data_IF_035257640999
#
_entry.id   IF_035257640999
#
_cell.length_a   1.000
_cell.length_b   1.000
_cell.length_c   1.000
_cell.angle_alpha   90.00
_cell.angle_beta   90.00
_cell.angle_gamma   90.00
#
_symmetry.space_group_name_H-M   'P 1'
#
loop_
_entity.id
_entity.type
_entity.pdbx_description
1 polymer ?
#
# COMPACT_ATOMS: atom_id res chain seq x y z
N UNK A 1 -1.71 -2.38 -26.33
CA UNK A 1 -2.25 -1.43 -25.10
C UNK A 1 -2.40 -2.76 -23.87
N UNK A 2 -1.77 -2.77 -22.99
CA UNK A 2 -0.78 -2.04 -22.70
C UNK A 2 -0.87 -3.72 -21.34
N UNK A 3 0.32 -4.57 -21.20
CA UNK A 3 0.83 -5.33 -20.13
C UNK A 3 1.34 -5.09 -19.00
N UNK A 4 1.21 -3.78 -18.93
CA UNK A 4 1.83 -2.48 -17.71
C UNK A 4 1.09 -3.40 -16.37
N UNK A 5 -0.49 -3.17 -16.22
CA UNK A 5 -0.95 -3.42 -15.18
C UNK A 5 -0.91 -4.94 -14.82
N UNK A 6 -0.79 -6.02 -15.34
CA UNK A 6 -0.22 -7.57 -14.60
C UNK A 6 1.05 -7.06 -13.89
N UNK A 7 2.38 -6.27 -14.26
CA UNK A 7 3.42 -6.38 -13.78
C UNK A 7 3.59 -5.82 -11.99
N UNK A 8 2.73 -5.08 -11.78
CA UNK A 8 2.35 -4.45 -10.73
C UNK A 8 1.68 -6.10 -9.99
N UNK A 9 0.62 -6.53 -10.02
CA UNK A 9 0.04 -7.63 -9.94
C UNK A 9 1.16 -8.51 -9.47
N UNK A 10 1.55 -9.06 -10.20
CA UNK A 10 2.84 -9.94 -10.41
C UNK A 10 4.23 -9.61 -8.85
N UNK A 11 4.33 -8.08 -9.08
CA UNK A 11 5.36 -7.90 -8.02
C UNK A 11 4.91 -7.65 -6.34
N UNK A 12 3.44 -6.98 -6.35
CA UNK A 12 2.99 -8.16 -5.12
C UNK A 12 2.75 -8.96 -4.66
N UNK A 13 2.22 -9.76 -5.74
CA UNK A 13 2.64 -11.34 -5.40
C UNK A 13 3.87 -12.01 -4.81
N UNK A 14 5.28 -11.68 -5.16
CA UNK A 14 6.69 -11.69 -5.32
C UNK A 14 6.51 -11.31 -3.81
N UNK A 15 5.90 -9.95 -3.22
CA UNK A 15 6.22 -9.88 -2.17
C UNK A 15 6.02 -10.45 -0.93
N UNK A 16 3.87 -11.19 -1.12
CA UNK A 16 3.71 -11.70 -0.43
C UNK A 16 4.15 -13.02 0.21
N UNK A 17 5.06 -13.97 -1.37
CA UNK A 17 5.83 -15.17 -0.70
C UNK A 17 7.27 -14.97 -0.09
N UNK A 18 7.66 -14.03 -0.27
CA UNK A 18 8.98 -13.65 0.27
C UNK A 18 8.85 -13.16 1.87
N UNK A 19 7.64 -12.88 2.23
CA UNK A 19 7.04 -12.70 4.18
C UNK A 19 7.39 -13.76 5.36
N UNK A 20 6.81 -14.91 4.21
CA UNK A 20 6.58 -16.24 5.04
C UNK A 20 8.16 -16.71 5.99
N UNK A 21 9.18 -16.39 5.56
CA UNK A 21 10.33 -17.05 5.73
C UNK A 21 11.83 -16.51 6.99
N UNK A 22 10.93 -15.68 7.47
CA UNK A 22 11.67 -14.18 7.96
C UNK A 22 11.48 -14.52 9.70
N UNK A 23 10.93 -15.63 10.69
CA UNK A 23 11.02 -15.47 11.98
C UNK A 23 9.76 -14.60 12.80
N UNK A 24 9.32 -13.42 11.85
CA UNK A 24 7.91 -12.60 12.22
C UNK A 24 6.60 -13.22 12.00
N UNK A 25 5.69 -12.62 13.04
CA UNK A 25 4.55 -13.41 13.09
C UNK A 25 3.78 -13.24 11.75
N UNK A 26 2.88 -13.96 10.99
CA UNK A 26 2.63 -14.44 10.09
C UNK A 26 1.71 -12.82 10.04
N UNK A 27 1.10 -12.83 10.94
CA UNK A 27 -0.02 -11.14 11.16
C UNK A 27 1.03 -10.11 10.45
N UNK A 28 2.20 -10.03 11.07
CA UNK A 28 3.03 -8.77 10.90
C UNK A 28 3.22 -8.69 9.51
N UNK A 29 3.96 -9.54 9.08
CA UNK A 29 3.95 -9.73 7.96
C UNK A 29 2.92 -9.38 6.89
N UNK A 30 1.82 -9.67 7.04
CA UNK A 30 0.94 -9.36 6.35
C UNK A 30 0.30 -7.97 6.09
N UNK A 31 0.13 -7.06 6.99
CA UNK A 31 -0.33 -5.76 7.02
C UNK A 31 0.15 -5.29 5.61
N UNK A 32 1.11 -4.81 4.86
CA UNK A 32 1.76 -4.21 4.15
C UNK A 32 1.10 -4.80 2.96
N UNK A 33 1.24 -5.65 2.17
CA UNK A 33 0.57 -6.32 1.35
C UNK A 33 -0.88 -6.35 1.45
N UNK A 34 -1.71 -6.24 2.29
CA UNK A 34 -3.00 -6.36 2.54
C UNK A 34 -3.41 -4.55 2.41
N UNK A 35 -2.77 -4.05 2.86
CA UNK A 35 -2.89 -2.33 2.36
C UNK A 35 -2.52 -2.20 0.74
N UNK A 36 -0.90 -2.95 0.65
CA UNK A 36 -1.16 -2.22 -0.95
C UNK A 36 -2.01 -3.05 -2.09
N UNK A 37 -2.18 -4.20 -1.86
CA UNK A 37 -3.18 -4.78 -3.13
C UNK A 37 -4.44 -4.08 -3.34
N UNK A 38 -4.80 -3.37 -2.82
CA UNK A 38 -6.22 -2.49 -3.23
C UNK A 38 -5.77 -1.65 -3.83
N UNK A 39 -4.69 -0.63 -3.21
CA UNK A 39 -4.03 0.27 -4.30
C UNK A 39 -3.83 -0.25 -5.75
N UNK A 40 -3.24 -1.51 -5.99
CA UNK A 40 -2.82 -1.78 -7.05
C UNK A 40 -3.70 -2.51 -7.57
N UNK A 41 -4.90 -2.84 -7.42
CA UNK A 41 -5.84 -3.33 -7.78
C UNK A 41 -6.59 -2.13 -8.30
N UNK A 42 -6.83 -0.47 -7.60
CA UNK A 42 -7.91 -0.03 -8.12
C UNK A 42 -7.00 0.89 -8.74
N UNK A 43 -5.63 1.28 -8.85
CA UNK A 43 -4.97 1.67 -9.33
C UNK A 43 -4.87 1.58 -10.99
N UNK A 44 -4.56 0.34 -10.91
CA UNK A 44 -4.21 -0.70 -12.45
C UNK A 44 -5.80 -0.37 -13.06
N UNK A 45 -7.00 -0.89 -12.34
CA UNK A 45 -8.41 -0.30 -13.42
C UNK A 45 -8.44 1.23 -13.63
N UNK A 46 -8.36 1.56 -12.66
CA UNK A 46 -8.21 3.29 -13.14
C UNK A 46 -7.17 3.63 -13.93
N UNK A 47 -6.07 3.38 -13.94
CA UNK A 47 -5.21 3.82 -15.44
C UNK A 47 -5.01 3.22 -16.69
N UNK A 48 -5.78 1.78 -16.98
CA UNK A 48 -6.37 1.16 -18.01
C UNK A 48 -7.57 1.64 -18.55
N UNK A 49 -8.09 2.21 -17.81
CA UNK A 49 -10.14 2.99 -17.98
C UNK A 49 -10.13 4.02 -18.74
N UNK A 50 -8.78 4.79 -17.70
CA UNK A 50 -8.43 6.31 -17.24
C UNK A 50 -7.05 6.92 -17.62
N UNK A 51 -6.43 6.50 -18.21
CA UNK A 51 -5.36 7.09 -18.72
C UNK A 51 -4.78 8.63 -18.54
N UNK A 52 -5.72 9.18 -18.57
CA UNK A 52 -5.50 10.47 -18.42
C UNK A 52 -5.98 11.24 -17.02
N UNK A 53 -6.57 10.37 -15.62
CA UNK A 53 -6.17 10.51 -14.75
C UNK A 53 -5.46 10.22 -13.73
N UNK A 54 -4.56 11.20 -13.94
CA UNK A 54 -3.46 10.82 -12.82
C UNK A 54 -3.50 9.83 -11.40
N UNK A 55 -4.73 9.64 -10.52
CA UNK A 55 -5.13 9.27 -9.32
C UNK A 55 -4.46 7.51 -9.83
N UNK A 56 -5.10 7.11 -10.80
CA UNK A 56 -4.99 5.88 -11.29
C UNK A 56 -2.72 5.41 -10.96
N UNK A 57 -2.19 6.42 -11.71
CA UNK A 57 -0.95 6.22 -11.41
C UNK A 57 -0.54 6.30 -10.10
N UNK A 58 -0.99 7.40 -9.17
CA UNK A 58 -0.57 7.55 -7.99
C UNK A 58 -0.65 6.61 -7.07
N UNK A 59 -2.24 5.72 -7.25
CA UNK A 59 -2.10 4.70 -6.79
C UNK A 59 -1.32 3.25 -7.41
N UNK A 60 -0.91 2.99 -8.29
CA UNK A 60 0.09 2.06 -8.65
C UNK A 60 1.21 2.79 -8.01
N UNK A 61 1.96 4.15 -8.04
CA UNK A 61 3.26 4.15 -7.29
C UNK A 61 3.20 3.90 -6.15
N UNK A 62 2.02 4.12 -5.42
CA UNK A 62 1.68 3.34 -3.85
C UNK A 62 1.96 1.97 -3.88
N UNK A 63 1.95 1.25 -4.81
CA UNK A 63 2.26 -0.50 -4.65
C UNK A 63 3.57 -0.64 -5.34
N UNK A 64 4.14 0.24 -5.89
CA UNK A 64 5.26 0.30 -6.08
C UNK A 64 6.56 0.20 -4.85
N UNK A 65 6.19 1.61 -4.33
CA UNK A 65 6.82 2.06 -3.06
C UNK A 65 6.31 1.42 -2.10
N UNK A 66 5.24 0.25 -1.61
CA UNK A 66 4.82 -0.71 -0.99
C UNK A 66 5.47 -2.03 -0.93
N UNK A 67 5.72 -2.33 -2.45
CA UNK A 67 6.86 -3.34 -2.65
C UNK A 67 8.45 -3.38 -2.15
N UNK A 68 8.91 -2.41 -2.28
CA UNK A 68 10.08 -1.78 -2.56
C UNK A 68 10.23 -1.69 -1.07
N UNK A 69 9.12 -1.19 -0.07
CA UNK A 69 9.73 -1.20 1.85
C UNK A 69 9.31 -2.41 1.79
N UNK A 70 8.48 -3.29 1.79
CA UNK A 70 8.77 -5.02 2.03
C UNK A 70 9.77 -5.83 1.61
N UNK A 71 10.53 -5.36 0.32
CA UNK A 71 11.72 -5.61 -0.11
C UNK A 71 12.80 -5.57 0.53
N UNK A 72 12.94 -3.86 0.73
CA UNK A 72 13.99 -3.58 1.83
C UNK A 72 13.78 -3.90 3.37
N UNK A 73 13.06 -4.20 4.04
CA UNK A 73 12.83 -4.37 5.33
C UNK A 73 12.80 -5.78 5.64
N UNK A 74 12.70 -6.90 4.16
CA UNK A 74 12.86 -8.43 5.01
C UNK A 74 13.88 -8.68 4.13
N UNK A 75 15.06 -7.58 3.30
CA UNK A 75 16.79 -7.84 2.89
C UNK A 75 17.04 -7.14 4.34
N UNK A 76 16.76 -6.16 5.03
CA UNK A 76 17.53 -5.53 6.09
C UNK A 76 17.61 -6.46 6.99
N UNK A 77 16.53 -7.15 7.52
CA UNK A 77 16.76 -8.20 8.67
C UNK A 77 17.55 -9.43 8.74
N UNK A 78 17.45 -9.92 7.10
CA UNK A 78 18.11 -11.17 7.23
C UNK A 78 19.75 -10.73 7.38
N UNK A 79 20.06 -9.97 5.86
CA UNK A 79 21.32 -9.33 6.07
C UNK A 79 22.19 -8.89 7.52
N UNK A 80 21.46 -8.44 8.25
CA UNK A 80 22.11 -8.02 9.55
C UNK A 80 22.47 -8.87 10.84
N UNK A 81 21.40 -10.25 10.75
CA UNK A 81 21.21 -11.05 10.95
C UNK A 81 22.58 -12.10 10.64
N UNK A 82 22.57 -11.94 9.49
CA UNK A 82 24.13 -12.71 9.65
C UNK A 82 25.67 -12.46 10.20
N UNK A 83 26.30 -13.40 9.92
CA UNK A 83 27.84 -13.61 10.32
C UNK A 83 28.68 -13.70 9.59
N UNK A 84 29.50 -13.06 9.19
CA UNK A 84 29.59 -11.39 8.73
C UNK A 84 28.21 -10.87 8.12
N UNK A 85 27.82 -10.04 8.31
CA UNK A 85 26.60 -9.20 7.83
C UNK A 85 26.39 -8.82 6.22
N UNK A 86 25.50 -9.32 5.65
CA UNK A 86 25.50 -8.77 4.22
C UNK A 86 25.65 -8.10 3.42
N UNK A 87 26.67 -7.75 1.83
CA UNK A 87 26.42 -6.57 1.50
C UNK A 87 25.19 -5.84 1.31
N UNK A 88 25.52 -4.44 1.62
CA UNK A 88 24.45 -3.52 1.57
C UNK A 88 23.02 -3.52 3.01
N UNK A 89 23.26 -4.49 3.88
CA UNK A 89 22.48 -4.37 5.28
C UNK A 89 21.93 -3.05 5.40
N UNK A 90 22.90 -1.82 6.22
CA UNK A 90 22.17 -0.92 6.26
C UNK A 90 22.04 -0.28 5.69
N UNK A 91 22.46 0.12 3.97
CA UNK A 91 21.90 0.52 3.31
C UNK A 91 20.23 0.18 3.06
N UNK A 92 19.95 -1.04 3.26
CA UNK A 92 18.81 -1.63 2.86
C UNK A 92 17.69 -1.36 4.41
N UNK A 93 18.48 -1.41 5.52
CA UNK A 93 17.45 -0.63 6.85
C UNK A 93 17.43 0.60 6.58
N UNK A 94 18.46 1.50 6.37
CA UNK A 94 18.38 3.20 5.74
C UNK A 94 16.93 3.02 4.76
N UNK A 95 16.81 2.25 4.00
CA UNK A 95 15.98 2.27 2.89
C UNK A 95 14.55 1.60 3.64
N UNK A 96 14.62 1.09 4.26
CA UNK A 96 13.28 0.34 4.92
C UNK A 96 12.45 0.97 5.83
N UNK A 97 13.74 2.16 6.75
CA UNK A 97 12.58 2.85 7.77
C UNK A 97 12.65 4.10 6.87
N UNK A 98 12.21 4.43 5.16
CA UNK A 98 11.93 5.91 5.51
C UNK A 98 11.19 5.44 4.04
N UNK A 99 11.22 4.45 3.31
CA UNK A 99 9.69 4.23 2.66
C UNK A 99 8.14 4.26 2.87
N UNK A 100 8.32 4.52 3.94
CA UNK A 100 6.60 4.55 4.67
C UNK A 100 6.44 6.38 4.32
N UNK A 101 7.58 6.84 4.39
CA UNK A 101 7.07 8.69 4.09
C UNK A 101 6.20 9.03 2.71
N UNK A 102 6.96 8.22 1.50
CA UNK A 102 6.54 8.81 0.40
C UNK A 102 5.21 8.34 0.17
N UNK A 103 4.41 7.23 0.99
CA UNK A 103 2.85 7.23 0.94
C UNK A 103 2.07 8.96 1.37
N UNK A 104 2.44 9.62 1.84
CA UNK A 104 2.15 10.57 3.10
C UNK A 104 1.88 11.58 1.16
N UNK A 105 3.03 11.75 0.35
CA UNK A 105 3.37 12.49 -1.04
C UNK A 105 2.10 11.76 -1.64
N UNK A 106 2.12 11.03 -2.13
CA UNK A 106 0.85 9.94 -2.88
C UNK A 106 -0.44 10.24 -2.41
N UNK A 107 -0.65 10.33 -0.89
CA UNK A 107 -1.99 10.77 -0.43
C UNK A 107 -2.33 12.46 -0.71
N UNK A 108 -0.89 13.46 -0.57
CA UNK A 108 -1.64 14.90 -0.72
C UNK A 108 -1.47 14.64 -2.33
N UNK A 109 -1.01 14.44 -3.41
CA UNK A 109 -1.07 14.70 -4.64
C UNK A 109 -2.48 13.70 -5.39
N UNK A 110 -2.75 12.68 -4.42
CA UNK A 110 -4.03 12.26 -4.45
C UNK A 110 -5.02 13.18 -4.03
N UNK A 111 -5.52 14.09 -2.97
CA UNK A 111 -6.01 14.60 -2.11
C UNK A 111 -6.23 16.13 -3.46
N UNK A 112 -5.03 16.51 -3.72
CA UNK A 112 -4.96 17.50 -3.92
C UNK A 112 -5.78 17.54 -6.09
N UNK A 113 -5.23 16.38 -6.51
CA UNK A 113 -5.95 16.14 -8.06
C UNK A 113 -7.64 15.43 -7.86
N UNK A 114 -7.77 15.17 -6.97
CA UNK A 114 -9.00 14.50 -6.91
C UNK A 114 -10.64 14.76 -7.31
N UNK A 115 -11.66 14.46 -7.81
CA UNK A 115 -11.37 13.27 -8.69
C UNK A 115 -10.78 13.84 -9.82
N UNK A 116 -10.97 15.00 -10.79
CA UNK A 116 -10.57 14.94 -12.21
C UNK A 116 -9.11 14.97 -12.40
N UNK A 117 -7.84 15.12 -11.51
CA UNK A 117 -6.66 14.99 -12.22
C UNK A 117 -6.42 16.89 -12.27
N UNK A 118 -7.37 17.58 -11.65
CA UNK A 118 -6.77 18.97 -11.75
C UNK A 118 -7.15 19.51 -10.15
N UNK A 119 -5.79 20.68 -9.69
CA UNK A 119 -6.02 21.46 -8.77
C UNK A 119 -7.71 22.28 -8.76
N UNK A 120 -8.03 22.58 -7.75
CA UNK A 120 -8.98 22.83 -7.04
C UNK A 120 -9.01 24.92 -7.83
N UNK A 121 -7.76 25.26 -7.32
CA UNK A 121 -7.33 26.58 -8.06
C UNK A 121 -5.95 26.99 -8.20
N UNK A 122 -5.62 28.16 -8.48
CA UNK A 122 -4.11 28.43 -8.96
C UNK A 122 -3.24 28.38 -7.43
N UNK A 123 -3.47 28.46 -6.39
CA UNK A 123 -3.04 28.88 -4.91
C UNK A 123 -2.74 27.25 -5.19
N UNK A 124 -3.11 26.35 -5.08
CA UNK A 124 -3.22 25.05 -4.67
C UNK A 124 -2.00 24.47 -5.37
N UNK A 125 -1.50 25.18 -6.83
CA UNK A 125 -0.54 24.67 -6.93
C UNK A 125 0.93 25.07 -6.22
N UNK A 126 0.49 25.45 -5.58
CA UNK A 126 1.77 26.26 -4.23
C UNK A 126 1.91 24.86 -3.41
N UNK A 127 0.94 24.53 -2.97
CA UNK A 127 0.94 23.21 -1.81
C UNK A 127 1.31 22.18 -2.79
N UNK A 128 1.18 21.80 -3.83
CA UNK A 128 1.45 20.76 -4.81
C UNK A 128 3.31 21.06 -5.09
N UNK A 129 3.68 22.30 -5.13
CA UNK A 129 4.99 22.61 -5.30
C UNK A 129 6.02 22.41 -4.18
N UNK A 130 5.59 23.04 -2.84
CA UNK A 130 5.89 22.93 -1.59
C UNK A 130 6.13 21.62 -1.44
N UNK A 131 5.23 20.73 -1.42
CA UNK A 131 5.08 18.94 -1.38
C UNK A 131 6.44 18.37 -2.07
N UNK A 132 6.59 18.63 -3.08
CA UNK A 132 7.25 18.11 -4.12
C UNK A 132 8.48 18.25 -4.29
N UNK A 133 8.90 19.71 -3.34
CA UNK A 133 10.55 20.25 -2.55
C UNK A 133 10.23 19.73 -1.28
N UNK A 134 9.44 19.60 -0.43
CA UNK A 134 9.38 18.81 0.61
C UNK A 134 9.85 17.29 0.40
N UNK A 135 9.03 16.90 -0.41
CA UNK A 135 9.45 15.31 -0.54
C UNK A 135 10.88 14.95 -1.19
N UNK A 136 11.39 16.01 -1.95
CA UNK A 136 12.95 15.96 -2.49
C UNK A 136 13.72 16.00 -1.42
N UNK A 137 13.97 16.81 -0.04
CA UNK A 137 14.39 17.28 0.66
C UNK A 137 14.67 15.64 2.14
N UNK A 138 12.97 15.35 1.39
CA UNK A 138 13.28 14.03 2.76
C UNK A 138 13.93 13.03 2.29
N UNK A 139 13.84 12.73 0.78
CA UNK A 139 14.73 11.96 0.06
C UNK A 139 16.00 12.20 0.06
N UNK A 140 16.27 13.18 0.07
CA UNK A 140 17.83 14.18 0.46
C UNK A 140 18.24 13.82 1.65
N UNK A 141 17.95 13.71 2.99
CA UNK A 141 18.15 13.73 4.24
C UNK A 141 17.65 12.37 5.39
N UNK A 142 16.99 11.49 4.27
CA UNK A 142 16.72 9.69 4.72
C UNK A 142 18.12 9.39 4.84
N UNK A 143 19.26 9.08 4.19
CA UNK A 143 20.76 8.45 3.63
C UNK A 143 21.55 9.05 4.90
N UNK A 144 21.16 10.11 5.56
CA UNK A 144 21.94 10.93 6.18
C UNK A 144 21.00 10.90 7.58
N UNK A 145 19.94 10.62 7.94
CA UNK A 145 19.50 10.87 9.17
C UNK A 145 19.67 9.28 9.86
N UNK A 146 19.94 9.76 11.36
CA UNK A 146 20.13 8.64 11.61
C UNK A 146 19.00 8.01 13.51
N UNK A 147 17.82 8.71 12.73
CA UNK A 147 16.77 8.39 14.27
C UNK A 147 16.39 7.57 13.86
N UNK A 148 16.84 6.57 12.28
CA UNK A 148 16.03 4.99 12.52
C UNK A 148 16.28 4.27 13.35
N UNK A 149 17.85 4.81 14.24
CA UNK A 149 18.82 3.62 14.48
C UNK A 149 18.33 3.75 16.14
N UNK A 150 17.49 4.87 16.80
CA UNK A 150 17.05 4.83 18.11
C UNK A 150 15.52 4.34 18.14
N UNK A 151 14.93 3.10 19.37
CA UNK A 151 14.20 3.13 19.63
C UNK A 151 12.79 3.77 19.31
N UNK A 152 11.61 3.21 18.59
CA UNK A 152 11.31 1.72 18.57
C UNK A 152 11.46 1.26 16.90
N UNK A 153 12.55 1.74 16.57
CA UNK A 153 12.62 1.23 14.97
C UNK A 153 13.63 -0.30 15.14
N UNK A 154 13.11 -1.65 14.13
CA UNK A 154 13.50 -2.89 14.71
C UNK A 154 15.05 -2.92 13.96
N UNK A 155 15.69 -2.22 13.59
CA UNK A 155 17.06 -2.92 13.04
C UNK A 155 17.99 -2.88 13.86
N UNK A 156 18.21 -3.60 15.02
CA UNK A 156 18.99 -3.71 15.87
C UNK A 156 20.72 -4.33 14.92
N UNK A 157 21.96 -3.61 15.54
CA UNK A 157 22.85 -4.22 14.96
C UNK A 157 23.12 -3.22 13.27
N UNK A 158 22.38 -2.38 13.00
CA UNK A 158 22.51 -1.43 11.65
C UNK A 158 23.16 -0.35 11.91
N UNK A 159 24.17 0.33 11.35
CA UNK A 159 24.93 1.35 11.22
C UNK A 159 24.37 2.60 10.41
N UNK A 160 25.23 4.06 11.28
CA UNK A 160 24.47 5.31 10.22
C UNK A 160 25.57 5.07 8.81
N UNK A 161 25.05 5.16 7.91
CA UNK A 161 25.46 5.56 6.23
C UNK A 161 26.51 6.32 6.55
N UNK A 162 26.26 7.78 7.37
CA UNK A 162 26.57 8.72 7.54
C UNK A 162 26.83 8.98 9.16
N UNK A 163 28.04 9.22 9.30
CA UNK A 163 28.31 9.79 10.67
C UNK A 163 28.64 11.24 11.21
N UNK A 164 28.86 11.47 12.32
CA UNK A 164 29.03 12.86 12.64
C UNK A 164 28.41 14.01 12.88
N UNK A 165 28.80 15.53 12.65
CA UNK A 165 28.10 16.00 12.51
C UNK A 165 26.48 16.38 11.27
N UNK A 166 27.34 15.68 10.14
CA UNK A 166 26.26 15.56 9.23
C UNK A 166 25.13 14.67 9.33
N UNK A 167 25.17 13.61 10.40
CA UNK A 167 23.73 12.95 10.57
C UNK A 167 22.62 13.78 11.45
N UNK A 168 23.42 14.72 12.37
CA UNK A 168 22.82 15.63 13.49
C UNK A 168 22.20 16.33 12.12
N UNK A 169 22.40 17.20 11.33
CA UNK A 169 21.93 18.08 10.65
C UNK A 169 20.95 17.02 9.52
N UNK A 170 21.43 15.76 9.27
CA UNK A 170 20.26 15.09 8.31
C UNK A 170 19.24 14.57 9.31
N UNK A 171 19.20 14.28 10.62
CA UNK A 171 18.38 14.19 11.62
C UNK A 171 17.37 14.92 11.69
N UNK A 172 17.53 16.57 12.20
CA UNK A 172 17.14 17.74 12.70
C UNK A 172 16.18 17.77 11.52
N UNK A 173 17.30 18.05 9.96
CA UNK A 173 16.42 18.40 8.54
C UNK A 173 15.56 17.69 8.13
N UNK A 174 15.42 16.00 8.32
CA UNK A 174 14.55 14.78 8.46
C UNK A 174 13.13 15.37 9.03
N UNK A 175 13.43 15.04 10.35
CA UNK A 175 11.83 15.40 11.31
C UNK A 175 11.40 17.29 11.10
N UNK A 176 12.26 18.05 10.47
CA UNK A 176 11.41 19.20 10.91
C UNK A 176 10.86 19.14 8.84
N UNK A 177 11.19 18.19 7.86
CA UNK A 177 10.79 18.45 6.58
C UNK A 177 9.31 17.52 6.87
N UNK A 178 9.36 16.31 7.98
CA UNK A 178 8.34 15.43 8.12
C UNK A 178 7.20 16.28 8.75
N UNK A 179 7.49 17.14 10.02
CA UNK A 179 6.56 17.94 10.83
C UNK A 179 5.81 18.67 9.29
N UNK A 180 6.59 19.12 8.33
CA UNK A 180 5.77 20.37 7.40
C UNK A 180 5.57 19.19 6.44
N UNK A 181 5.61 17.94 6.15
CA UNK A 181 4.51 17.06 5.27
C UNK A 181 3.50 16.47 5.92
N UNK A 182 3.43 16.19 7.23
CA UNK A 182 2.58 16.22 7.79
C UNK A 182 1.16 17.43 7.96
N UNK A 183 1.36 18.76 7.97
CA UNK A 183 0.82 19.75 7.91
C UNK A 183 0.49 19.66 6.35
N UNK A 184 1.13 19.40 5.50
CA UNK A 184 0.83 19.77 3.90
C UNK A 184 -0.20 18.69 3.44
N UNK A 185 0.04 17.35 4.32
CA UNK A 185 -1.22 16.10 4.18
C UNK A 185 -2.31 17.37 4.72
N UNK A 186 -2.56 17.42 6.04
CA UNK A 186 -3.41 18.24 6.52
C UNK A 186 -4.04 19.88 5.55
N UNK A 187 -3.97 20.41 5.14
CA UNK A 187 -3.67 21.26 4.35
C UNK A 187 -4.54 20.85 3.38
N UNK A 188 -3.76 19.38 2.15
CA UNK A 188 -4.34 19.22 1.22
C UNK A 188 -5.78 18.15 1.26
N UNK A 189 -6.12 17.83 2.43
CA UNK A 189 -7.74 17.18 3.04
C UNK A 189 -8.37 19.16 3.02
N UNK A 190 -8.18 19.83 3.07
CA UNK A 190 -9.08 20.91 3.33
C UNK A 190 -9.25 20.97 1.37
N UNK A 191 -8.60 20.89 1.00
CA UNK A 191 -8.42 20.66 -0.68
C UNK A 191 -10.05 20.41 -0.87
N UNK A 192 -10.12 18.84 -0.44
CA UNK A 192 -11.05 18.01 -0.17
C UNK A 192 -12.59 18.85 -0.13
N UNK A 193 -12.31 19.44 0.96
CA UNK A 193 -13.69 20.51 1.89
C UNK A 193 -14.10 21.16 0.89
N UNK A 194 -12.67 22.00 0.45
CA UNK A 194 -13.31 23.49 -0.47
C UNK A 194 -14.06 23.10 -1.46
N UNK A 195 -13.79 21.64 -2.25
CA UNK A 195 -13.95 21.25 -3.43
C UNK A 195 -15.46 20.69 -3.15
N UNK A 196 -15.89 19.44 -2.04
CA UNK A 196 -17.03 19.52 -1.67
C UNK A 196 -18.27 20.82 -1.71
N UNK A 197 -17.76 21.46 -0.90
CA UNK A 197 -18.46 23.26 -0.95
C UNK A 197 -18.66 23.78 -2.43
N UNK A 198 -17.89 23.34 -3.08
CA UNK A 198 -17.87 24.21 -4.76
C UNK A 198 -18.89 23.22 -5.54
N UNK A 199 -18.68 21.94 -5.29
CA UNK A 199 -19.51 20.87 -6.02
C UNK A 199 -20.98 20.92 -5.93
N UNK A 200 -21.54 20.42 -7.19
CA UNK A 200 -23.12 20.79 -7.49
C UNK A 200 -23.45 19.90 -7.91
N UNK A 201 -24.79 19.02 -7.25
CA UNK A 201 -25.53 17.98 -8.56
C UNK A 201 -25.00 16.26 -7.53
N UNK A 202 -24.70 15.35 -9.41
CA UNK A 202 -23.98 14.32 -9.16
C UNK A 202 -22.43 14.67 -8.95
N UNK A 203 -21.51 15.27 -8.85
CA UNK A 203 -20.24 15.76 -8.68
C UNK A 203 -19.96 15.62 -6.93
N UNK A 204 -21.00 16.31 -6.00
CA UNK A 204 -21.26 16.88 -4.84
C UNK A 204 -21.32 15.21 -4.47
N UNK A 205 -22.03 14.35 -4.47
CA UNK A 205 -21.73 12.82 -4.35
C UNK A 205 -20.56 12.42 -4.62
N UNK A 206 -19.64 12.78 -5.85
CA UNK A 206 -18.80 11.87 -5.82
C UNK A 206 -17.92 12.20 -4.98
N UNK A 207 -17.50 13.57 -5.10
CA UNK A 207 -16.55 13.90 -3.76
C UNK A 207 -16.79 14.00 -2.53
N UNK A 208 -17.99 13.59 -2.13
CA UNK A 208 -18.65 13.90 -0.52
C UNK A 208 -17.97 11.97 -0.14
N UNK A 209 -18.19 11.04 -1.11
CA UNK A 209 -18.04 9.89 -0.33
C UNK A 209 -16.45 9.51 -0.42
N UNK A 210 -15.97 9.85 -0.82
CA UNK A 210 -13.90 10.39 -1.04
C UNK A 210 -13.84 11.19 0.46
N UNK A 211 -14.45 12.13 0.43
CA UNK A 211 -14.03 13.58 1.37
C UNK A 211 -14.77 12.17 2.79
N UNK A 212 -15.70 11.70 3.19
CA UNK A 212 -15.91 10.79 4.41
C UNK A 212 -15.08 9.68 4.30
N UNK A 213 -14.51 9.07 3.42
CA UNK A 213 -13.67 8.04 3.63
C UNK A 213 -12.42 8.66 4.51
N UNK A 214 -11.79 9.29 3.85
CA UNK A 214 -10.76 10.08 3.72
C UNK A 214 -10.50 10.97 5.22
N UNK A 215 -11.70 11.47 5.47
CA UNK A 215 -11.92 12.03 6.80
C UNK A 215 -11.97 10.88 8.09
N UNK A 216 -12.37 10.05 7.90
CA UNK A 216 -12.87 9.04 8.54
C UNK A 216 -11.16 7.84 8.74
N UNK A 217 -10.87 7.45 7.81
CA UNK A 217 -9.30 7.17 7.72
C UNK A 217 -8.10 8.30 8.40
N UNK A 218 -8.46 9.57 8.17
CA UNK A 218 -7.12 10.19 9.04
C UNK A 218 -7.64 10.71 10.65
N UNK A 219 -8.67 10.19 10.56
CA UNK A 219 -8.86 10.56 12.23
C UNK A 219 -8.76 9.69 12.75
N UNK A 220 -9.42 7.90 12.38
CA UNK A 220 -9.58 7.02 13.24
C UNK A 220 -7.76 6.31 13.42
N UNK A 221 -7.14 6.37 12.70
CA UNK A 221 -5.51 5.81 12.43
C UNK A 221 -4.64 6.94 13.46
N UNK A 222 -4.86 8.00 13.83
CA UNK A 222 -4.43 8.54 14.97
C UNK A 222 -4.89 8.55 16.56
N UNK A 223 -5.87 8.10 16.10
CA UNK A 223 -7.11 7.83 17.36
C UNK A 223 -6.59 5.92 18.04
N UNK A 224 -7.00 5.18 16.39
CA UNK A 224 -6.37 3.95 17.19
C UNK A 224 -4.49 3.55 17.44
N UNK A 225 -4.15 4.21 16.66
CA UNK A 225 -2.46 4.35 17.56
C UNK A 225 -2.47 5.03 18.80
N UNK A 226 -2.76 5.71 19.12
CA UNK A 226 -3.22 6.46 20.73
C UNK A 226 -3.78 5.66 21.45
N UNK A 227 -4.67 4.54 21.21
CA UNK A 227 -5.71 3.90 21.97
C UNK A 227 -4.95 2.45 22.30
N UNK A 228 -4.30 1.80 20.98
CA UNK A 228 -3.81 0.56 20.88
C UNK A 228 -2.36 0.66 21.16
N UNK A 229 -1.23 1.59 20.76
CA UNK A 229 -0.26 1.84 20.88
C UNK A 229 0.48 1.12 19.56
N UNK A 230 -0.42 0.16 18.81
CA UNK A 230 -0.09 -0.14 17.53
C UNK A 230 -0.39 0.26 16.25
N UNK A 231 -0.13 0.20 15.09
CA UNK A 231 -0.39 0.99 14.00
C UNK A 231 -1.80 0.01 13.25
N UNK A 232 -2.38 -0.74 13.72
CA UNK A 232 -3.28 -1.82 13.05
C UNK A 232 -4.50 -0.58 12.51
N UNK A 233 -4.55 0.61 12.51
CA UNK A 233 -5.40 1.67 12.02
C UNK A 233 -5.08 1.49 10.45
N UNK A 234 -3.50 1.07 10.08
CA UNK A 234 -3.22 1.17 8.84
C UNK A 234 -4.18 0.28 7.83
N UNK A 235 -5.16 -0.44 8.20
CA UNK A 235 -5.48 -1.71 7.97
C UNK A 235 -6.66 -0.76 7.21
N UNK A 236 -7.22 0.66 7.74
CA UNK A 236 -8.37 1.56 7.02
C UNK A 236 -7.49 1.91 5.90
N UNK A 237 -6.75 2.11 5.37
CA UNK A 237 -5.93 3.08 4.21
C UNK A 237 -6.59 2.21 2.93
N UNK A 238 -6.92 1.00 3.11
CA UNK A 238 -7.96 0.00 1.99
C UNK A 238 -8.81 0.92 1.00
N UNK A 239 -9.77 1.83 2.14
CA UNK A 239 -10.49 2.23 2.35
C UNK A 239 -10.72 3.47 1.29
N UNK A 240 -9.83 3.82 1.19
CA UNK A 240 -9.17 5.26 -0.11
C UNK A 240 -9.52 4.97 -1.25
N UNK A 241 -8.30 4.41 -2.06
CA UNK A 241 -8.53 3.60 -3.11
C UNK A 241 -9.85 3.07 -3.58
N UNK A 242 -10.46 2.18 -2.61
CA UNK A 242 -11.86 1.53 -2.89
C UNK A 242 -12.94 2.47 -3.26
N UNK A 243 -13.04 3.86 -1.99
CA UNK A 243 -13.70 4.88 -2.50
C UNK A 243 -13.47 5.75 -3.53
N UNK A 244 -12.15 6.12 -3.79
CA UNK A 244 -12.28 7.03 -5.06
C UNK A 244 -11.99 6.19 -6.48
N UNK A 245 -12.12 4.62 -6.38
CA UNK A 245 -12.64 3.97 -7.19
C UNK A 245 -13.77 4.08 -7.76
N UNK A 246 -14.92 3.75 -6.77
CA UNK A 246 -16.31 3.56 -6.67
C UNK A 246 -16.50 5.51 -7.45
N UNK A 247 -16.33 5.95 -6.72
CA UNK A 247 -16.60 7.93 -6.96
C UNK A 247 -16.60 7.67 -8.54
N UNK A 248 -14.92 7.67 -8.70
CA UNK A 248 -14.28 8.31 -9.96
C UNK A 248 -15.32 6.80 -11.42
N UNK A 249 -15.71 5.98 -11.07
CA UNK A 249 -15.99 4.95 -11.72
C UNK A 249 -17.34 4.89 -11.65
N UNK A 250 -18.22 5.06 -10.78
CA UNK A 250 -19.82 4.63 -10.79
C UNK A 250 -20.42 5.97 -11.33
N UNK A 251 -19.69 7.44 -11.19
CA UNK A 251 -20.29 8.51 -11.44
C UNK A 251 -20.38 8.56 -12.98
N UNK A 252 -19.66 8.11 -13.82
CA UNK A 252 -19.62 8.04 -15.16
C UNK A 252 -20.25 7.21 -16.43
N UNK A 253 -20.68 6.64 -15.77
CA UNK A 253 -21.31 5.41 -16.99
C UNK A 253 -22.63 4.07 -16.11
N UNK A 254 -23.60 4.55 -16.50
CA UNK A 254 -24.50 3.11 -16.31
C UNK A 254 -24.20 1.88 -17.44
N UNK A 255 -23.18 1.90 -17.66
CA UNK A 255 -22.25 1.18 -18.75
C UNK A 255 -21.38 -0.03 -18.25
N UNK A 256 -20.91 0.27 -16.94
CA UNK A 256 -19.96 -0.91 -16.42
C UNK A 256 -20.20 -1.76 -15.69
N UNK A 257 -21.58 -2.13 -15.33
CA UNK A 257 -21.95 -3.30 -14.55
C UNK A 257 -21.40 -4.68 -15.24
N UNK A 258 -21.04 -4.50 -16.12
CA UNK A 258 -20.17 -6.17 -17.20
C UNK A 258 -18.71 -6.03 -16.33
N UNK A 259 -17.89 -4.81 -16.01
CA UNK A 259 -17.07 -4.68 -15.87
C UNK A 259 -16.59 -4.57 -14.17
N UNK A 260 -17.57 -3.88 -13.65
CA UNK A 260 -17.61 -4.25 -12.18
C UNK A 260 -17.88 -5.55 -11.94
N UNK A 261 -19.03 -6.34 -12.39
CA UNK A 261 -19.01 -7.99 -12.12
C UNK A 261 -17.42 -8.62 -12.60
N UNK A 262 -16.75 -7.78 -13.45
CA UNK A 262 -15.46 -9.08 -13.82
C UNK A 262 -14.62 -8.27 -13.02
N UNK A 263 -14.72 -7.39 -12.47
CA UNK A 263 -13.61 -6.86 -11.66
C UNK A 263 -13.63 -7.96 -9.97
N UNK A 264 -14.87 -7.42 -9.91
CA UNK A 264 -15.83 -8.33 -8.25
C UNK A 264 -15.29 -9.40 -8.46
N UNK A 265 -15.35 -10.44 -9.81
CA UNK A 265 -15.27 -11.84 -9.89
C UNK A 265 -13.91 -12.57 -9.81
N UNK A 266 -13.06 -11.29 -10.19
CA UNK A 266 -11.68 -11.60 -10.39
C UNK A 266 -10.81 -11.55 -9.05
N UNK A 267 -11.46 -10.59 -8.22
CA UNK A 267 -11.04 -9.78 -7.40
C UNK A 267 -11.72 -10.69 -6.05
N UNK A 268 -13.00 -11.02 -6.29
CA UNK A 268 -13.11 -11.95 -4.91
C UNK A 268 -12.47 -13.31 -5.11
N UNK A 269 -12.31 -13.84 -6.52
CA UNK A 269 -11.68 -15.36 -6.93
C UNK A 269 -9.99 -14.62 -6.16
N UNK A 270 -9.61 -13.93 -6.77
CA UNK A 270 -8.34 -13.46 -6.17
C UNK A 270 -7.99 -13.40 -4.68
N UNK A 271 -8.87 -13.32 -3.72
CA UNK A 271 -8.88 -12.70 -2.74
C UNK A 271 -9.20 -14.14 -1.93
N UNK A 272 -10.32 -14.96 -2.55
CA UNK A 272 -10.32 -15.97 -2.11
C UNK A 272 -9.71 -17.63 -2.13
N UNK A 273 -8.47 -16.80 -3.15
CA UNK A 273 -7.48 -18.02 -3.72
C UNK A 273 -6.51 -17.46 -2.22
N UNK A 274 -5.99 -16.04 -2.60
CA UNK A 274 -5.26 -15.09 -1.53
C UNK A 274 -5.41 -15.63 0.11
N UNK A 275 -6.91 -15.72 0.67
CA UNK A 275 -7.74 -16.27 1.70
C UNK A 275 -7.47 -17.60 1.91
N UNK A 276 -7.59 -18.31 1.22
CA UNK A 276 -7.41 -19.68 1.21
C UNK A 276 -5.90 -20.12 1.52
N UNK A 277 -4.92 -19.25 1.10
CA UNK A 277 -3.61 -19.74 1.18
C UNK A 277 -3.06 -19.21 2.70
N UNK A 278 -3.53 -18.00 2.92
CA UNK A 278 -3.18 -17.86 3.97
C UNK A 278 -3.47 -18.47 5.26
N UNK A 279 -4.70 -18.54 5.36
CA UNK A 279 -5.67 -19.20 5.76
C UNK A 279 -5.12 -20.50 6.46
N UNK A 280 -4.15 -21.78 5.16
CA UNK A 280 -3.73 -22.89 5.02
C UNK A 280 -2.46 -22.55 5.82
N UNK A 281 -1.92 -21.23 5.36
CA UNK A 281 -0.40 -20.89 5.91
C UNK A 281 -0.52 -20.97 8.07
N UNK A 282 -1.96 -19.96 8.22
CA UNK A 282 -2.16 -20.00 9.24
C UNK A 282 -2.60 -20.97 9.85
N UNK A 283 -3.05 -22.02 9.83
CA UNK A 283 -4.02 -23.37 9.94
C UNK A 283 -2.42 -24.02 10.10
N UNK A 284 -1.51 -24.18 9.35
CA UNK A 284 -0.39 -24.93 9.39
C UNK A 284 0.42 -24.60 10.62
N UNK A 285 0.43 -23.28 10.64
CA UNK A 285 0.95 -22.54 11.91
C UNK A 285 0.74 -22.79 13.20
N UNK A 286 -0.13 -22.97 13.25
CA UNK A 286 -1.19 -23.22 14.49
C UNK A 286 -1.10 -25.09 14.96
N UNK A 287 -0.83 -25.70 14.27
CA UNK A 287 -1.14 -27.24 14.35
C UNK A 287 0.10 -27.92 14.48
N UNK A 288 1.26 -27.44 14.48
CA UNK A 288 2.35 -28.43 13.86
C UNK A 288 3.77 -27.72 14.66
N UNK A 289 3.93 -27.20 15.36
CA UNK A 289 5.17 -26.86 16.41
C UNK A 289 6.49 -26.84 15.63
N UNK A 290 7.90 -26.18 15.95
CA UNK A 290 9.15 -26.69 15.31
C UNK A 290 9.22 -27.34 14.67
N UNK A 291 8.77 -28.41 13.77
CA UNK A 291 9.57 -29.48 13.48
C UNK A 291 10.02 -29.37 11.95
N UNK A 292 11.27 -29.43 11.33
CA UNK A 292 11.94 -28.93 10.03
C UNK A 292 10.67 -29.82 8.94
N UNK A 293 10.75 -31.36 9.46
CA UNK A 293 10.22 -32.31 8.06
C UNK A 293 8.41 -32.27 8.24
N UNK A 294 7.95 -31.26 9.43
CA UNK A 294 6.43 -31.19 9.32
C UNK A 294 6.26 -30.29 8.78
N UNK A 295 6.98 -29.65 8.55
CA UNK A 295 6.80 -27.80 7.75
C UNK A 295 7.46 -27.77 6.07
N UNK A 296 8.14 -29.35 5.47
CA UNK A 296 8.53 -29.60 4.27
C UNK A 296 6.97 -30.54 4.12
N UNK A 297 6.20 -31.42 5.02
CA UNK A 297 4.98 -32.38 4.63
C UNK A 297 3.77 -31.26 4.40
N UNK A 298 4.37 -30.59 5.50
CA UNK A 298 2.57 -29.16 5.66
C UNK A 298 2.92 -28.21 3.62
N UNK A 299 4.11 -28.21 3.62
CA UNK A 299 4.10 -27.46 2.49
C UNK A 299 3.57 -28.34 1.23
N UNK A 300 4.41 -29.24 1.04
CA UNK A 300 3.75 -30.45 -0.28
C UNK A 300 2.26 -30.67 -0.02
N UNK A 301 1.62 -30.88 0.86
CA UNK A 301 0.14 -31.11 1.66
C UNK A 301 -0.50 -30.03 0.61
N UNK A 302 -0.35 -28.83 0.96
CA UNK A 302 -0.76 -27.08 0.45
C UNK A 302 -0.48 -27.54 -1.12
N UNK A 303 0.46 -28.04 -1.71
CA UNK A 303 0.53 -27.60 -2.66
C UNK A 303 -0.33 -28.86 -3.83
N UNK A 304 -0.24 -29.72 -2.99
CA UNK A 304 -1.22 -31.21 -3.68
C UNK A 304 -2.57 -30.34 -3.78
N UNK A 305 -3.35 -29.97 -2.31
CA UNK A 305 -4.47 -29.57 -2.25
C UNK A 305 -4.98 -28.22 -2.99
N UNK A 306 -4.36 -27.77 -3.39
CA UNK A 306 -4.39 -26.22 -4.02
C UNK A 306 -4.94 -26.64 -5.55
N UNK A 307 -4.15 -27.77 -6.17
CA UNK A 307 -4.53 -28.29 -7.64
C UNK A 307 -5.94 -28.49 -7.47
N UNK A 308 -6.99 -29.13 -6.88
CA UNK A 308 -8.16 -29.61 -6.94
C UNK A 308 -8.68 -28.80 -6.98
N UNK A 309 -9.01 -27.51 -5.31
CA UNK A 309 -9.46 -26.41 -5.50
C UNK A 309 -9.75 -25.65 -6.53
N UNK A 310 -8.45 -25.17 -7.36
CA UNK A 310 -8.53 -24.33 -8.39
C UNK A 310 -9.45 -24.81 -9.51
N UNK A 311 -9.62 -26.48 -9.83
CA UNK A 311 -10.37 -27.13 -10.49
C UNK A 311 -11.93 -26.49 -9.86
N UNK A 312 -12.59 -26.90 -9.00
CA UNK A 312 -13.51 -26.47 -8.20
C UNK A 312 -14.35 -25.27 -8.51
N UNK A 313 -13.82 -24.20 -8.18
CA UNK A 313 -14.02 -22.95 -8.13
C UNK A 313 -13.76 -22.49 -9.59
N UNK A 314 -12.93 -22.83 -10.61
CA UNK A 314 -13.11 -22.76 -11.85
C UNK A 314 -14.83 -23.05 -12.66
N UNK A 315 -14.80 -24.20 -12.29
CA UNK A 315 -16.43 -24.70 -12.15
C UNK A 315 -17.86 -24.16 -12.01
N UNK A 316 -17.45 -23.43 -10.62
CA UNK A 316 -18.45 -22.20 -10.31
C UNK A 316 -18.29 -20.90 -10.70
N UNK A 317 -17.54 -20.63 -11.55
CA UNK A 317 -17.36 -19.58 -12.46
C UNK A 317 -18.26 -19.91 -13.44
N UNK A 318 -17.98 -21.13 -14.03
CA UNK A 318 -18.01 -21.24 -15.36
C UNK A 318 -19.92 -21.46 -15.43
N UNK A 319 -20.30 -21.81 -14.26
CA UNK A 319 -21.71 -22.50 -14.27
C UNK A 319 -22.15 -20.87 -13.76
N UNK A 320 -21.88 -19.83 -13.09
CA UNK A 320 -22.49 -18.64 -12.78
C UNK A 320 -22.20 -18.14 -14.10
N UNK A 321 -21.59 -17.67 -15.14
CA UNK A 321 -21.25 -17.00 -16.19
C UNK A 321 -21.70 -17.40 -17.42
N UNK A 322 -21.75 -18.48 -17.60
CA UNK A 322 -21.64 -18.99 -19.19
C UNK A 322 -23.09 -19.69 -19.21
N UNK A 323 -24.34 -19.20 -18.24
CA UNK A 323 -25.68 -19.29 -18.63
C UNK A 323 -26.63 -18.30 -19.48
N UNK A 324 -26.07 -17.68 -20.63
CA UNK A 324 -26.42 -17.16 -21.40
C UNK A 324 -25.48 -16.91 -22.98
N UNK A 325 -25.32 -17.94 -23.65
CA UNK A 325 -25.04 -18.37 -24.66
C UNK A 325 -25.88 -19.48 -25.19
N UNK A 326 -26.81 -19.79 -25.40
CA UNK A 326 -27.74 -20.54 -25.88
C UNK A 326 -29.06 -19.91 -26.13
#
# INVERSE_FOLDING_TARGET
>A
MTRLPWIGVSVAGLALAGGVGAGHSVADSAYLPLVAVPFVLVGSLLASRRSENPIGWLFLAFGVVAALDFAAYQYAGRALEARPPLAGADVAAAVAAHLWHPFFGLFIFSFLLFPGGHLVSHRWRWVARVSALTYIGLAISAPIDRSYLSPPTDFDGAQPLVGGTLSDVGTAMYGSLLGLNLLLLAISGASLVFRLRGSRGREREQVKLFVYTVATVMFAFPVLLLFSGDAYGVLLFPLIPVAAGVAILRHRLYDIDVVINRALVYGALTATLGGAYLALVLLTGLAVGESDLATAASTLTVAALARPARGRIQALVDRRFYRRRY
#
